data_IF_399152430500
#
_entry.id   IF_399152430500
#
_cell.length_a   1.000
_cell.length_b   1.000
_cell.length_c   1.000
_cell.angle_alpha   90.00
_cell.angle_beta   90.00
_cell.angle_gamma   90.00
#
_symmetry.space_group_name_H-M   'P 1'
#
loop_
_entity.id
_entity.type
_entity.pdbx_description
1 polymer ?
#
# COMPACT_ATOMS: atom_id res chain seq x y z
N UNK A 1 -35.79 42.92 16.39
CA UNK A 1 -36.01 42.11 14.73
C UNK A 1 -34.80 41.84 14.08
N UNK A 2 -34.09 42.59 13.42
CA UNK A 2 -32.83 42.30 12.60
C UNK A 2 -31.83 42.26 13.01
N UNK A 3 -31.53 41.90 14.40
CA UNK A 3 -30.49 40.83 15.22
C UNK A 3 -30.97 39.87 14.84
N UNK A 4 -32.10 39.00 15.31
CA UNK A 4 -32.37 37.47 14.93
C UNK A 4 -32.05 36.95 13.42
N UNK A 5 -32.33 38.14 12.45
CA UNK A 5 -31.82 38.27 11.25
C UNK A 5 -30.30 37.65 10.94
N UNK A 6 -29.62 38.69 11.53
CA UNK A 6 -28.24 38.81 11.56
C UNK A 6 -27.47 37.63 11.51
N UNK A 7 -27.99 37.07 13.44
CA UNK A 7 -27.75 35.87 13.84
C UNK A 7 -27.75 34.60 12.91
N UNK A 8 -29.09 34.59 12.17
CA UNK A 8 -29.66 33.64 11.41
C UNK A 8 -28.73 33.09 10.47
N UNK A 9 -28.17 34.32 9.59
CA UNK A 9 -27.62 34.52 8.84
C UNK A 9 -25.92 34.05 8.75
N UNK A 10 -25.39 34.28 9.90
CA UNK A 10 -24.30 33.86 10.58
C UNK A 10 -24.32 32.24 10.66
N UNK A 11 -25.87 32.21 11.51
CA UNK A 11 -25.59 30.49 11.53
C UNK A 11 -25.79 29.78 9.93
N UNK A 12 -26.17 30.14 9.18
CA UNK A 12 -26.25 29.62 8.04
C UNK A 12 -24.35 29.45 7.06
N UNK A 13 -23.47 30.19 7.76
CA UNK A 13 -22.02 29.92 7.18
C UNK A 13 -21.53 28.72 8.62
N UNK A 14 -21.98 28.38 9.24
CA UNK A 14 -21.37 27.52 10.41
C UNK A 14 -22.40 25.84 10.24
N UNK A 15 -22.99 25.81 9.22
CA UNK A 15 -23.65 24.65 8.86
C UNK A 15 -22.32 23.47 8.39
N UNK A 16 -22.49 22.63 9.24
CA UNK A 16 -21.74 20.97 8.36
C UNK A 16 -22.03 20.96 7.36
N UNK A 17 -22.94 21.01 6.03
CA UNK A 17 -22.77 21.36 5.08
C UNK A 17 -21.49 22.03 4.20
N UNK A 18 -21.54 23.33 4.86
CA UNK A 18 -20.04 24.17 4.26
C UNK A 18 -19.43 23.82 4.61
N UNK A 19 -19.23 22.92 6.10
CA UNK A 19 -18.00 22.26 6.51
C UNK A 19 -17.50 21.31 5.72
N UNK A 20 -18.00 20.76 5.10
CA UNK A 20 -17.87 19.55 4.03
C UNK A 20 -17.16 20.12 2.74
N UNK A 21 -18.18 21.01 2.12
CA UNK A 21 -17.98 21.54 0.71
C UNK A 21 -16.75 22.44 0.83
N UNK A 22 -16.35 22.74 1.73
CA UNK A 22 -14.81 23.26 2.47
C UNK A 22 -14.01 22.15 2.23
N UNK A 23 -14.36 20.74 2.36
CA UNK A 23 -13.50 20.14 2.58
C UNK A 23 -12.49 19.96 3.68
N UNK A 24 -13.45 20.24 4.80
CA UNK A 24 -12.38 20.15 6.47
C UNK A 24 -12.86 19.12 7.17
N UNK A 25 -13.98 18.52 6.77
CA UNK A 25 -14.53 16.92 7.43
C UNK A 25 -14.89 16.19 5.87
N UNK A 26 -14.82 14.97 6.10
CA UNK A 26 -15.11 14.09 4.88
C UNK A 26 -16.37 13.75 5.04
N UNK A 27 -17.25 14.03 5.95
CA UNK A 27 -18.91 13.68 5.39
C UNK A 27 -19.60 14.01 7.15
N UNK A 28 -20.66 14.51 6.32
CA UNK A 28 -21.78 14.83 7.89
C UNK A 28 -22.51 13.36 8.33
N UNK A 29 -22.38 13.41 9.89
CA UNK A 29 -23.19 12.31 10.20
C UNK A 29 -24.53 12.71 10.65
N UNK A 30 -25.62 11.17 10.78
CA UNK A 30 -26.41 11.36 11.86
C UNK A 30 -25.87 10.98 13.05
N UNK A 31 -26.29 11.72 14.10
CA UNK A 31 -26.22 10.83 15.33
C UNK A 31 -26.32 9.46 15.68
N UNK A 32 -27.86 8.97 15.39
CA UNK A 32 -27.95 7.65 15.18
C UNK A 32 -26.88 6.56 14.92
N UNK A 33 -26.58 6.56 13.83
CA UNK A 33 -25.96 6.13 13.15
C UNK A 33 -24.13 5.88 13.47
N UNK A 34 -23.59 6.65 14.11
CA UNK A 34 -22.50 7.34 14.96
C UNK A 34 -22.02 6.31 15.02
N UNK A 35 -22.20 5.29 15.95
CA UNK A 35 -21.91 4.21 16.54
C UNK A 35 -21.30 3.50 15.60
N UNK A 36 -22.33 3.21 14.42
CA UNK A 36 -22.03 1.91 13.68
C UNK A 36 -21.09 2.40 12.43
N UNK A 37 -20.94 3.27 12.59
CA UNK A 37 -19.86 4.20 10.90
C UNK A 37 -19.07 3.63 11.76
N UNK A 38 -18.05 5.01 13.48
CA UNK A 38 -17.19 4.88 13.92
C UNK A 38 -16.44 3.21 14.08
N UNK A 39 -17.72 2.63 14.34
CA UNK A 39 -17.02 1.07 14.83
C UNK A 39 -16.37 0.30 13.50
N UNK A 40 -16.86 0.48 12.26
CA UNK A 40 -16.21 0.02 11.06
C UNK A 40 -15.24 0.59 10.53
N UNK A 41 -15.31 2.09 10.67
CA UNK A 41 -14.15 3.30 10.04
C UNK A 41 -12.91 3.32 11.26
N UNK A 42 -13.13 2.85 12.39
CA UNK A 42 -11.80 2.66 13.31
C UNK A 42 -11.29 1.61 13.09
N UNK A 43 -11.92 0.30 13.06
CA UNK A 43 -11.65 -0.77 12.50
C UNK A 43 -10.91 -0.88 11.38
N UNK A 44 -11.10 -0.55 9.83
CA UNK A 44 -10.30 -0.16 8.85
C UNK A 44 -8.89 0.50 9.38
N UNK A 45 -9.15 1.44 9.39
CA UNK A 45 -7.87 2.53 9.76
C UNK A 45 -6.90 1.69 10.68
N UNK A 46 -7.40 1.07 11.60
CA UNK A 46 -6.45 0.60 12.14
C UNK A 46 -5.88 -1.17 11.37
N UNK A 47 -6.31 -1.54 10.49
CA UNK A 47 -5.78 -2.98 9.63
C UNK A 47 -4.87 -2.27 8.83
N UNK A 48 -5.29 -0.72 8.13
CA UNK A 48 -5.14 -0.23 7.11
C UNK A 48 -3.29 0.14 7.68
N UNK A 49 -3.73 0.58 8.85
CA UNK A 49 -2.28 0.95 9.80
C UNK A 49 -1.16 0.02 9.59
N UNK A 50 -1.97 -1.25 10.42
CA UNK A 50 -0.95 -3.26 10.60
C UNK A 50 -0.45 -2.67 9.11
N UNK A 51 -0.78 -2.51 7.75
CA UNK A 51 -0.37 -3.15 6.79
C UNK A 51 0.10 -2.42 6.02
N UNK A 52 0.35 -0.66 6.22
CA UNK A 52 1.21 0.20 6.04
C UNK A 52 2.20 0.19 6.92
N UNK A 53 2.56 -0.13 8.29
CA UNK A 53 3.59 -0.69 8.77
C UNK A 53 4.37 -1.57 8.08
N UNK A 54 3.71 -2.95 7.55
CA UNK A 54 4.34 -3.80 6.84
C UNK A 54 5.03 -3.60 5.85
N UNK A 55 4.09 -2.56 5.14
CA UNK A 55 4.97 -2.24 3.55
C UNK A 55 6.35 -1.05 4.19
N UNK A 56 5.66 -0.20 4.72
CA UNK A 56 7.07 0.54 4.98
C UNK A 56 8.30 -0.47 5.63
N UNK A 57 8.18 -1.25 6.50
CA UNK A 57 9.20 -2.41 6.68
C UNK A 57 9.57 -3.45 5.40
N UNK A 58 9.09 -2.96 4.66
CA UNK A 58 9.68 -4.01 2.88
C UNK A 58 10.16 -2.37 2.10
N UNK A 59 9.98 -1.73 2.36
CA UNK A 59 9.84 -0.58 1.37
C UNK A 59 9.82 0.89 2.26
N UNK A 60 10.94 1.72 2.61
CA UNK A 60 11.31 2.46 3.75
C UNK A 60 11.10 3.79 2.62
N UNK A 61 11.56 4.38 1.13
CA UNK A 61 10.73 4.57 0.64
C UNK A 61 9.88 5.10 0.14
N UNK A 62 8.66 4.62 0.64
CA UNK A 62 7.59 4.66 0.02
C UNK A 62 6.70 5.37 0.89
N UNK A 63 5.70 6.89 0.33
CA UNK A 63 4.94 8.03 0.98
C UNK A 63 3.75 6.77 1.69
N UNK A 64 3.11 8.00 2.44
CA UNK A 64 1.64 7.42 3.20
C UNK A 64 1.22 7.51 2.01
N UNK A 65 0.71 8.53 1.19
CA UNK A 65 -0.31 8.59 -0.37
C UNK A 65 0.29 7.33 -0.97
N UNK A 66 1.64 6.96 -1.23
CA UNK A 66 1.76 6.01 -2.48
C UNK A 66 0.83 4.71 -1.59
N UNK A 67 1.50 4.73 -0.39
CA UNK A 67 0.79 2.89 0.18
C UNK A 67 -0.74 2.87 0.27
N UNK A 68 -1.32 4.38 0.25
CA UNK A 68 -2.85 4.35 0.37
C UNK A 68 -3.60 3.88 -1.22
N UNK A 69 -2.93 4.30 -1.91
CA UNK A 69 -3.19 4.24 -3.80
C UNK A 69 -2.63 2.69 -4.10
N UNK A 70 -1.62 1.83 -3.62
CA UNK A 70 -1.26 0.87 -3.63
C UNK A 70 -2.06 -0.18 -2.88
N UNK A 71 -2.58 -0.15 -1.41
CA UNK A 71 -3.76 -0.57 -1.11
C UNK A 71 -4.82 -0.89 -1.96
N UNK A 72 -5.50 0.20 -2.43
CA UNK A 72 -6.91 0.61 -3.20
C UNK A 72 -6.63 -0.33 -4.00
N UNK A 73 -5.34 -0.40 -5.25
CA UNK A 73 -5.49 -1.15 -6.15
C UNK A 73 -5.37 -2.13 -6.16
N UNK A 74 -4.35 -2.69 -5.02
CA UNK A 74 -4.77 -4.26 -4.89
C UNK A 74 -6.33 -4.67 -4.04
N UNK A 75 -6.82 -4.06 -3.51
CA UNK A 75 -8.25 -3.91 -3.08
C UNK A 75 -9.10 -4.33 -4.60
N UNK A 76 -9.01 -3.45 -5.76
CA UNK A 76 -9.66 -3.49 -7.03
C UNK A 76 -9.33 -4.35 -7.75
N UNK A 77 -8.33 -5.33 -8.09
CA UNK A 77 -7.15 -6.04 -8.81
C UNK A 77 -7.29 -7.43 -7.66
N UNK A 78 -8.34 -7.74 -6.65
CA UNK A 78 -8.39 -8.88 -6.36
C UNK A 78 -10.40 -9.03 -5.97
N UNK A 79 -10.55 -7.88 -5.83
CA UNK A 79 -12.18 -8.31 -6.12
C UNK A 79 -12.46 -8.05 -7.09
N UNK A 80 -12.21 -7.42 -8.07
CA UNK A 80 -12.46 -6.74 -9.21
C UNK A 80 -12.93 -5.46 -9.40
N UNK A 81 -12.69 -4.55 -10.73
CA UNK A 81 -13.29 -3.32 -11.15
C UNK A 81 -14.57 -2.79 -11.07
N UNK A 82 -15.45 -4.53 -11.02
CA UNK A 82 -17.26 -3.88 -10.95
C UNK A 82 -17.14 -3.63 -8.90
N UNK A 83 -16.40 -4.42 -8.19
CA UNK A 83 -16.60 -3.76 -6.88
C UNK A 83 -15.92 -2.79 -6.19
N UNK A 84 -15.02 -2.04 -7.40
CA UNK A 84 -14.40 -1.02 -6.98
C UNK A 84 -15.32 -0.01 -6.37
N UNK A 85 -16.41 0.44 -5.99
CA UNK A 85 -17.06 1.49 -5.31
C UNK A 85 -17.10 1.12 -3.88
N UNK A 86 -17.08 -0.88 -3.71
CA UNK A 86 -17.21 -1.16 -2.43
C UNK A 86 -15.81 -0.49 -1.37
N UNK A 87 -14.80 -0.03 -2.21
CA UNK A 87 -13.74 0.60 -1.67
C UNK A 87 -14.08 2.19 -0.44
N UNK A 88 -15.11 2.40 -0.30
CA UNK A 88 -15.49 3.22 0.20
C UNK A 88 -16.19 2.72 1.15
N UNK A 89 -16.85 1.70 0.93
CA UNK A 89 -17.49 1.12 2.22
C UNK A 89 -16.78 0.30 3.21
N UNK A 90 -16.96 0.93 4.42
CA UNK A 90 -15.53 0.65 5.68
C UNK A 90 -16.28 -0.70 5.98
N UNK A 91 -16.95 -1.37 5.66
CA UNK A 91 -17.77 -3.20 6.70
C UNK A 91 -16.57 -3.78 5.19
N UNK A 92 -17.02 -3.62 4.11
CA UNK A 92 -16.46 -4.34 3.18
C UNK A 92 -15.18 -4.17 3.13
N UNK A 93 -14.21 -3.26 3.05
CA UNK A 93 -13.29 -3.27 2.76
C UNK A 93 -12.46 -3.96 4.20
N UNK A 94 -13.22 -3.76 5.88
CA UNK A 94 -12.74 -4.58 6.86
C UNK A 94 -12.95 -6.09 6.52
N UNK A 95 -13.47 -6.64 6.22
CA UNK A 95 -14.19 -7.92 6.04
C UNK A 95 -12.82 -8.50 4.87
N UNK A 96 -12.59 -8.10 3.76
CA UNK A 96 -11.81 -8.20 2.84
C UNK A 96 -10.38 -7.85 3.59
N UNK A 97 -9.73 -7.02 4.34
CA UNK A 97 -8.57 -6.79 4.71
C UNK A 97 -8.26 -8.02 6.09
N UNK A 98 -9.17 -8.51 6.78
CA UNK A 98 -9.05 -9.51 7.71
C UNK A 98 -9.17 -10.55 7.25
N UNK A 99 -9.83 -11.34 5.74
CA UNK A 99 -9.42 -12.30 5.13
C UNK A 99 -8.08 -12.19 4.62
N UNK A 100 -7.82 -10.96 4.37
CA UNK A 100 -6.09 -11.21 3.80
C UNK A 100 -4.93 -11.39 4.88
N UNK A 101 -5.25 -11.19 6.28
CA UNK A 101 -4.45 -11.07 7.36
C UNK A 101 -4.80 -12.20 8.13
N UNK A 102 -5.61 -13.35 7.78
CA UNK A 102 -5.44 -14.48 8.15
C UNK A 102 -4.53 -15.47 7.65
N UNK A 103 -4.08 -16.25 8.74
CA UNK A 103 -3.24 -17.24 8.79
C UNK A 103 -3.52 -18.80 7.91
N UNK A 104 -5.27 -18.65 7.98
CA UNK A 104 -5.80 -19.63 7.52
C UNK A 104 -5.55 -19.43 5.74
N UNK A 105 -5.59 -17.62 5.41
CA UNK A 105 -5.59 -18.35 3.86
C UNK A 105 -4.38 -18.61 3.00
N UNK A 106 -4.38 -19.59 2.22
CA UNK A 106 -3.17 -19.92 1.57
C UNK A 106 -2.44 -18.77 0.92
N UNK A 107 -3.43 -17.82 -0.12
CA UNK A 107 -2.78 -16.75 -1.04
C UNK A 107 -3.40 -15.32 -0.21
N UNK A 108 -2.55 -14.86 0.33
CA UNK A 108 -3.10 -13.22 0.67
C UNK A 108 -2.30 -12.64 -0.57
N UNK A 109 -2.94 -11.89 -1.34
CA UNK A 109 -2.51 -10.78 -2.11
C UNK A 109 -1.60 -9.52 -1.18
N UNK A 110 -2.85 -9.44 -0.34
CA UNK A 110 -1.39 -8.01 0.25
C UNK A 110 0.05 -8.81 0.50
N UNK A 111 0.50 -10.00 1.65
CA UNK A 111 1.11 -10.52 1.90
C UNK A 111 2.30 -10.79 0.37
N UNK A 112 1.73 -11.24 -0.75
CA UNK A 112 2.54 -11.51 -1.74
C UNK A 112 3.35 -10.46 -2.86
N UNK A 113 2.28 -9.23 -2.84
CA UNK A 113 2.35 -7.95 -2.94
C UNK A 113 3.71 -7.29 -2.10
N UNK A 114 3.69 -7.46 -0.83
CA UNK A 114 4.33 -7.10 0.21
C UNK A 114 5.67 -7.58 -0.29
N UNK A 115 6.35 -9.05 -0.25
CA UNK A 115 6.64 -10.00 -0.55
C UNK A 115 7.71 -9.51 -2.05
N UNK A 116 6.68 -8.89 -2.65
CA UNK A 116 7.11 -8.19 -4.09
C UNK A 116 8.21 -7.22 -3.80
N UNK A 117 7.41 -6.33 -3.18
CA UNK A 117 8.30 -5.10 -3.07
C UNK A 117 9.30 -5.11 -2.44
N UNK A 118 9.72 -5.92 -1.21
CA UNK A 118 10.77 -6.37 -0.69
C UNK A 118 11.67 -6.97 -1.04
N UNK A 119 11.63 -7.77 -2.19
CA UNK A 119 12.76 -8.08 -3.23
C UNK A 119 12.82 -7.05 -4.11
N UNK A 120 12.05 -6.11 -4.93
CA UNK A 120 12.46 -5.27 -5.60
C UNK A 120 13.15 -3.87 -5.20
N UNK A 121 12.79 -3.51 -3.80
CA UNK A 121 13.52 -2.64 -3.49
C UNK A 121 15.20 -3.08 -2.96
N UNK A 122 14.95 -4.63 -2.00
CA UNK A 122 16.44 -4.98 -1.99
C UNK A 122 17.31 -5.15 -3.20
N UNK A 123 16.64 -5.55 -4.55
CA UNK A 123 17.37 -5.51 -5.94
C UNK A 123 17.79 -4.31 -6.26
N UNK A 124 17.22 -3.29 -5.56
CA UNK A 124 17.25 -1.68 -5.89
C UNK A 124 18.62 -1.24 -5.18
N UNK A 125 18.43 -1.50 -4.16
CA UNK A 125 19.42 -1.44 -3.13
C UNK A 125 20.74 -2.10 -3.51
N UNK A 126 20.67 -2.98 -3.82
CA UNK A 126 22.09 -3.71 -4.57
C UNK A 126 22.56 -3.21 -5.97
N UNK A 127 21.46 -2.71 -6.73
CA UNK A 127 21.86 -2.10 -8.17
C UNK A 127 22.69 -0.57 -7.62
N UNK A 128 22.47 -0.21 -6.36
CA UNK A 128 22.61 1.22 -5.94
C UNK A 128 24.12 1.17 -5.52
N UNK A 129 24.43 0.24 -5.19
CA UNK A 129 25.92 -0.28 -3.84
C UNK A 129 26.58 -0.17 -5.27
N UNK A 130 26.44 -1.25 -6.20
CA UNK A 130 27.27 -1.66 -7.26
C UNK A 130 27.73 -0.66 -7.97
N UNK A 131 26.67 0.79 -8.35
CA UNK A 131 26.87 2.04 -9.31
C UNK A 131 27.76 2.44 -8.57
N UNK A 132 27.77 2.67 -7.50
CA UNK A 132 28.17 3.73 -6.42
C UNK A 132 29.55 3.32 -6.21
N UNK A 133 29.86 1.76 -6.52
CA UNK A 133 31.36 0.99 -5.93
C UNK A 133 31.43 0.24 -6.98
N UNK A 134 32.20 0.56 -8.43
CA UNK A 134 32.34 -0.33 -9.47
C UNK A 134 32.88 -0.94 -9.05
N UNK A 135 34.61 -0.89 -8.55
CA UNK A 135 35.71 -1.79 -7.92
C UNK A 135 35.06 -3.04 -7.49
N UNK A 136 33.82 -3.09 -6.42
CA UNK A 136 33.67 -4.20 -5.87
C UNK A 136 32.14 -5.30 -6.87
N UNK A 137 32.10 -4.79 -7.65
CA UNK A 137 31.69 -5.97 -8.72
C UNK A 137 32.03 -7.09 -8.96
N UNK A 138 32.85 -7.03 -9.23
CA UNK A 138 33.42 -8.77 -9.82
C UNK A 138 33.94 -9.45 -8.59
N UNK A 139 34.27 -8.63 -7.54
CA UNK A 139 34.42 -9.73 -6.07
C UNK A 139 33.04 -9.91 -5.43
N UNK A 140 32.33 -9.19 -5.98
CA UNK A 140 30.90 -9.36 -5.36
C UNK A 140 29.99 -10.56 -6.32
N UNK A 141 30.23 -10.81 -7.40
CA UNK A 141 29.72 -12.06 -8.34
C UNK A 141 30.42 -13.04 -7.81
N UNK A 142 31.86 -13.24 -7.47
CA UNK A 142 32.77 -14.28 -7.17
C UNK A 142 32.34 -14.72 -6.03
N UNK A 143 32.17 -14.19 -5.14
CA UNK A 143 31.39 -14.41 -3.36
C UNK A 143 30.14 -15.05 -3.77
N UNK A 144 28.92 -14.41 -4.53
CA UNK A 144 28.02 -14.95 -4.89
C UNK A 144 28.14 -16.09 -5.43
N UNK A 145 28.76 -16.13 -6.55
CA UNK A 145 28.69 -17.70 -7.00
C UNK A 145 29.51 -19.09 -6.61
N UNK A 146 30.15 -18.60 -5.70
CA UNK A 146 30.91 -19.42 -4.58
C UNK A 146 29.68 -20.14 -3.41
N UNK A 147 28.19 -19.46 -3.22
CA UNK A 147 27.25 -20.18 -2.38
C UNK A 147 26.34 -20.61 -3.35
N UNK A 148 26.58 -20.76 -4.66
CA UNK A 148 25.68 -21.32 -5.77
C UNK A 148 25.91 -22.57 -5.61
N UNK A 149 24.47 -23.48 -5.96
CA UNK A 149 24.65 -25.43 -6.66
C UNK A 149 25.63 -24.91 -7.78
N UNK A 150 25.66 -26.19 -8.35
CA UNK A 150 26.32 -26.06 -9.62
C UNK A 150 25.45 -26.30 -10.97
N UNK A 151 24.18 -26.56 -10.41
CA UNK A 151 23.36 -26.09 -11.58
C UNK A 151 22.85 -24.81 -11.64
N UNK A 152 23.02 -23.90 -10.66
CA UNK A 152 22.82 -22.43 -10.55
C UNK A 152 23.97 -21.84 -11.68
N UNK A 153 25.17 -22.63 -10.89
CA UNK A 153 26.63 -21.91 -11.64
C UNK A 153 26.64 -21.92 -12.82
N UNK A 154 25.72 -23.68 -13.55
CA UNK A 154 25.64 -23.72 -14.92
C UNK A 154 24.94 -22.93 -15.72
N UNK A 155 23.42 -22.23 -14.70
CA UNK A 155 22.68 -21.64 -15.73
C UNK A 155 23.16 -19.93 -15.64
N UNK A 156 23.86 -19.59 -14.89
CA UNK A 156 24.39 -18.63 -14.49
C UNK A 156 25.39 -17.80 -16.14
N UNK A 157 26.44 -19.06 -15.93
CA UNK A 157 27.36 -18.83 -16.82
C UNK A 157 26.94 -19.68 -18.40
N UNK A 158 25.25 -20.14 -18.32
CA UNK A 158 25.09 -19.84 -19.64
C UNK A 158 24.52 -18.54 -20.15
N UNK A 159 23.45 -18.09 -18.93
CA UNK A 159 23.19 -16.89 -19.49
C UNK A 159 24.19 -15.75 -19.87
N UNK A 160 25.36 -15.72 -19.12
CA UNK A 160 26.54 -14.84 -19.21
C UNK A 160 26.91 -15.01 -20.66
N UNK A 161 27.10 -16.24 -21.58
CA UNK A 161 27.25 -16.59 -22.88
C UNK A 161 26.64 -16.42 -24.03
N UNK A 162 25.00 -16.02 -23.38
CA UNK A 162 24.08 -16.14 -24.45
C UNK A 162 24.07 -14.39 -24.51
N UNK A 163 24.63 -13.33 -23.75
CA UNK A 163 24.33 -12.13 -23.63
C UNK A 163 25.85 -11.62 -24.57
N UNK A 164 26.69 -12.47 -24.70
CA UNK A 164 27.68 -12.19 -25.38
C UNK A 164 27.24 -12.28 -26.91
N UNK A 165 26.33 -13.36 -27.16
CA UNK A 165 25.86 -13.22 -28.67
C UNK A 165 24.79 -12.31 -29.22
N UNK A 166 24.16 -11.58 -27.99
CA UNK A 166 23.51 -10.37 -28.84
C UNK A 166 24.24 -9.51 -29.03
N UNK A 167 25.48 -9.00 -28.98
CA UNK A 167 26.33 -8.00 -29.63
C UNK A 167 25.78 -7.75 -30.82
#
# INVERSE_FOLDING_TARGET
>A
MYHQVAVLFADLHDRAGRMQEKGVILETLEWRMSRKFFYWRLRRLLLEGRIHKQISQANEDLSVAQMQAMLRRWFIEAEGTVKAYEWDNNQSVVQWLEAQLSEEEPHSVIKDNINCLKRDHVLQQIRSLVQDNPEVAIDSIVHMTQHMTPSQRNEVARILATMDTSS
#
